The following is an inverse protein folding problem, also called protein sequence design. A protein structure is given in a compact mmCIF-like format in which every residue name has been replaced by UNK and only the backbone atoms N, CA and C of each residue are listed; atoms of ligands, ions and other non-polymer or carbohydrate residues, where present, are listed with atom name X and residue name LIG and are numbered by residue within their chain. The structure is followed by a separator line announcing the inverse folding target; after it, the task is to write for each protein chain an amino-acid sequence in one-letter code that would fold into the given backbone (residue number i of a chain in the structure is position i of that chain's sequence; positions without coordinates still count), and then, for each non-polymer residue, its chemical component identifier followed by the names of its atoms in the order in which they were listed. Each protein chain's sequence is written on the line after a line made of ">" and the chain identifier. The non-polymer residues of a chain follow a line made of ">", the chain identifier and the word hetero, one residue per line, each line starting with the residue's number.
data_IF_532376224503
#
_entry.id   IF_532376224503
#
_cell.length_a   1.000
_cell.length_b   1.000
_cell.length_c   1.000
_cell.angle_alpha   90.00
_cell.angle_beta   90.00
_cell.angle_gamma   90.00
#
_symmetry.space_group_name_H-M   'P 1'
#
loop_
_entity.id
_entity.type
_entity.pdbx_description
1 polymer ?
#
# COMPACT_ATOMS: atom_id res chain seq x y z
N UNK A 1 5.50 23.26 -11.42
CA UNK A 1 4.61 22.50 -10.89
C UNK A 1 3.80 22.80 -9.77
N UNK A 2 2.57 21.71 -9.81
CA UNK A 2 2.41 21.43 -8.46
C UNK A 2 2.83 20.32 -7.54
N UNK A 3 3.78 19.63 -7.75
CA UNK A 3 4.09 18.51 -6.92
C UNK A 3 4.91 19.26 -5.81
N UNK A 4 4.77 18.55 -4.51
CA UNK A 4 5.28 18.87 -3.56
C UNK A 4 6.66 17.62 -3.19
N UNK A 5 5.68 16.07 -3.39
CA UNK A 5 6.87 15.15 -3.57
C UNK A 5 6.59 14.44 -4.55
N UNK A 6 7.69 13.87 -5.25
CA UNK A 6 7.77 12.91 -6.38
C UNK A 6 8.41 11.49 -5.77
N UNK A 7 9.05 11.14 -6.43
CA UNK A 7 9.87 9.81 -6.38
C UNK A 7 11.39 10.00 -5.94
N UNK A 8 11.72 11.31 -6.64
CA UNK A 8 12.98 11.88 -6.07
C UNK A 8 13.23 12.70 -5.20
N UNK A 9 13.33 12.06 -3.83
CA UNK A 9 13.13 13.17 -2.61
C UNK A 9 14.37 13.29 -1.44
N UNK A 10 14.10 14.96 -0.68
CA UNK A 10 15.50 15.19 -0.39
C UNK A 10 16.13 16.37 -1.28
N UNK A 11 17.32 16.73 -0.46
CA UNK A 11 18.58 17.53 -1.30
C UNK A 11 18.95 16.44 -2.05
N UNK A 12 18.85 15.58 -1.97
CA UNK A 12 20.36 14.35 -2.21
C UNK A 12 19.38 13.38 -4.15
N UNK A 13 18.38 14.20 -3.91
CA UNK A 13 16.95 13.71 -4.99
C UNK A 13 17.67 11.83 -5.16
N UNK A 14 16.84 11.23 -3.61
CA UNK A 14 17.17 9.69 -3.98
C UNK A 14 15.78 9.16 -4.40
N UNK A 15 15.68 8.37 -4.96
CA UNK A 15 14.92 7.40 -5.18
C UNK A 15 13.97 6.54 -4.55
N UNK A 16 13.44 6.82 -3.20
CA UNK A 16 13.16 6.42 -1.91
C UNK A 16 11.88 7.72 -1.37
N UNK A 17 10.60 7.30 -2.41
CA UNK A 17 9.44 8.01 -2.41
C UNK A 17 8.16 6.98 -1.91
N UNK A 18 8.12 6.65 -0.46
CA UNK A 18 6.54 6.31 -0.73
C UNK A 18 4.82 6.56 -0.82
N UNK A 19 5.49 8.00 -0.90
CA UNK A 19 4.18 8.25 -0.89
C UNK A 19 4.33 10.06 -2.01
N UNK A 20 3.78 10.00 -2.90
CA UNK A 20 3.44 11.29 -3.47
C UNK A 20 2.63 12.60 -2.86
N UNK A 21 3.07 14.09 -2.81
CA UNK A 21 2.37 14.43 -2.64
C UNK A 21 2.25 15.79 -3.23
N UNK A 22 0.99 16.73 -3.72
CA UNK A 22 0.86 17.56 -4.29
C UNK A 22 0.05 19.01 -4.09
N UNK A 23 0.63 19.90 -4.88
CA UNK A 23 -0.71 21.31 -3.98
C UNK A 23 -2.22 21.14 -4.57
N UNK A 24 -2.98 21.67 -4.12
CA UNK A 24 -4.36 22.03 -4.42
C UNK A 24 -4.37 22.99 -5.95
N UNK A 25 -3.42 23.83 -5.54
CA UNK A 25 -3.17 25.19 -6.40
C UNK A 25 -1.82 26.48 -5.98
N UNK A 26 -1.48 26.91 -6.63
CA UNK A 26 0.20 28.05 -6.85
C UNK A 26 0.01 28.81 -5.72
N UNK A 27 -0.82 28.74 -4.82
CA UNK A 27 -0.88 30.17 -3.79
C UNK A 27 -1.98 29.31 -2.72
N UNK A 28 -1.35 28.38 -2.54
CA UNK A 28 -2.13 27.46 -1.22
C UNK A 28 -1.02 26.42 -0.97
N UNK A 29 -1.18 26.26 0.48
CA UNK A 29 -0.19 24.93 1.17
C UNK A 29 -0.96 23.39 1.10
N UNK A 30 -2.11 23.46 1.15
CA UNK A 30 -3.10 22.39 0.94
C UNK A 30 -2.84 21.31 -0.10
N UNK A 31 -2.99 20.39 -0.45
CA UNK A 31 -2.60 19.33 -1.32
C UNK A 31 -3.12 18.07 -0.89
N UNK A 32 -2.75 17.22 -1.81
CA UNK A 32 -3.52 15.90 -1.65
C UNK A 32 -1.98 14.88 -2.11
N UNK A 33 -2.31 13.77 -1.11
CA UNK A 33 -1.43 12.78 -1.05
C UNK A 33 -1.80 11.59 -1.88
N UNK A 34 -1.08 10.25 -2.32
CA UNK A 34 -1.06 9.21 -2.72
C UNK A 34 0.06 8.45 -2.63
N UNK A 35 -0.42 7.40 -1.98
CA UNK A 35 0.51 6.20 -1.71
C UNK A 35 -0.21 4.15 -2.39
N UNK A 36 0.73 3.56 -2.42
CA UNK A 36 0.62 2.19 -2.43
C UNK A 36 0.76 1.39 -1.65
N UNK A 37 -0.07 -0.12 -1.92
CA UNK A 37 0.16 -1.19 -0.88
C UNK A 37 0.21 -2.39 -2.10
N UNK A 38 0.61 -3.66 -1.74
CA UNK A 38 0.32 -4.64 -2.30
C UNK A 38 1.64 -5.24 -1.48
N UNK A 39 0.73 -6.66 -1.13
CA UNK A 39 1.36 -7.86 -0.60
C UNK A 39 1.22 -9.13 -1.07
N UNK A 40 1.59 -9.65 -2.50
CA UNK A 40 0.80 -10.56 -3.45
C UNK A 40 1.47 -11.83 -3.06
N UNK A 41 2.90 -11.85 -2.68
CA UNK A 41 3.60 -13.10 -2.56
C UNK A 41 2.77 -13.79 -0.91
N UNK A 42 2.35 -13.11 -0.09
CA UNK A 42 1.48 -13.49 1.27
C UNK A 42 0.38 -14.39 0.72
N UNK A 43 -0.13 -13.89 -0.21
CA UNK A 43 -1.64 -14.81 -0.51
C UNK A 43 -1.46 -16.09 -0.93
N UNK A 44 -0.24 -16.43 -1.01
CA UNK A 44 0.01 -18.13 -0.98
C UNK A 44 0.14 -18.65 0.11
N UNK A 45 0.30 -17.96 0.91
CA UNK A 45 -0.12 -18.60 2.51
C UNK A 45 -1.04 -18.40 3.15
N UNK A 46 -1.67 -17.10 3.17
CA UNK A 46 -3.06 -16.73 3.61
C UNK A 46 -3.46 -15.18 2.82
N UNK A 47 -4.56 -15.71 1.90
CA UNK A 47 -4.75 -14.54 1.13
C UNK A 47 -5.29 -13.10 2.23
N UNK A 48 -6.44 -13.53 3.38
CA UNK A 48 -7.14 -12.59 4.28
C UNK A 48 -5.88 -11.91 4.55
N UNK A 49 -4.26 -12.33 5.03
CA UNK A 49 -3.71 -11.47 5.39
C UNK A 49 -2.87 -11.01 4.58
N UNK A 50 -2.76 -11.25 3.44
CA UNK A 50 -2.02 -10.58 2.22
C UNK A 50 -2.95 -9.01 1.89
N UNK A 51 -4.51 -9.16 1.68
CA UNK A 51 -5.30 -8.12 2.12
C UNK A 51 -4.98 -7.01 2.47
N UNK A 52 -5.25 -7.50 4.27
CA UNK A 52 -4.76 -6.31 5.31
C UNK A 52 -3.59 -6.25 5.27
N UNK A 53 -2.28 -6.76 4.93
CA UNK A 53 -0.90 -6.12 4.63
C UNK A 53 -0.90 -5.12 3.58
N UNK A 54 -1.58 -5.41 2.55
CA UNK A 54 -1.52 -4.58 1.36
C UNK A 54 -2.09 -2.83 1.62
N UNK A 55 -3.18 -2.97 2.44
CA UNK A 55 -3.89 -1.95 3.14
C UNK A 55 -3.17 -0.93 4.08
N UNK A 56 -2.61 -1.82 4.97
CA UNK A 56 -1.94 -1.29 6.15
C UNK A 56 -0.70 -0.49 5.23
N UNK A 57 0.09 -1.29 4.15
CA UNK A 57 1.09 -0.84 3.64
C UNK A 57 1.03 0.82 2.74
N UNK A 58 -0.42 0.80 2.27
CA UNK A 58 -0.75 1.65 1.54
C UNK A 58 -1.01 2.88 2.99
N UNK A 59 -2.00 2.71 3.58
CA UNK A 59 -1.55 3.78 5.04
C UNK A 59 -0.81 4.06 5.51
N UNK A 60 0.14 3.27 6.10
CA UNK A 60 1.85 3.70 6.54
C UNK A 60 2.99 3.99 5.51
N UNK A 61 2.38 4.13 3.74
CA UNK A 61 3.42 4.59 3.02
C UNK A 61 2.62 6.31 3.28
N UNK A 62 1.52 6.53 3.30
CA UNK A 62 0.70 7.86 3.19
C UNK A 62 0.72 8.44 4.59
N UNK A 63 1.56 8.16 5.45
CA UNK A 63 1.77 8.38 7.11
C UNK A 63 2.59 9.68 6.68
N UNK A 64 4.08 9.62 5.66
CA UNK A 64 5.02 10.46 5.40
C UNK A 64 4.08 12.23 4.95
N UNK A 65 2.55 11.79 5.11
CA UNK A 65 1.95 13.52 4.45
C UNK A 65 1.57 13.88 5.70
N UNK A 66 1.26 15.19 5.64
CA UNK A 66 0.43 15.75 6.72
C UNK A 66 -1.43 15.62 6.52
N UNK A 67 -1.56 14.27 6.51
CA UNK A 67 -2.66 14.01 6.47
C UNK A 67 -4.05 14.28 7.41
N UNK A 68 -3.60 14.35 8.52
CA UNK A 68 -4.87 14.53 10.15
C UNK A 68 -5.34 13.08 10.70
N UNK A 69 -6.61 12.89 9.99
CA UNK A 69 -7.37 11.59 10.74
C UNK A 69 -7.07 10.41 9.61
N UNK A 70 -7.04 9.43 9.86
CA UNK A 70 -7.13 7.85 9.26
C UNK A 70 -8.75 8.06 8.54
N UNK A 71 -9.45 8.45 9.02
CA UNK A 71 -11.09 8.95 8.61
C UNK A 71 -10.92 9.19 7.52
N UNK A 72 -10.32 10.52 6.74
CA UNK A 72 -9.87 11.22 5.58
C UNK A 72 -9.54 10.37 4.33
N UNK A 73 -8.79 9.33 4.59
CA UNK A 73 -8.35 8.27 3.54
C UNK A 73 -9.35 7.42 3.42
N UNK A 74 -8.95 7.75 1.81
CA UNK A 74 -9.82 6.77 0.45
C UNK A 74 -9.16 5.65 0.04
N UNK A 75 -9.78 4.33 -0.17
CA UNK A 75 -8.84 3.82 -1.12
C UNK A 75 -9.51 2.95 -2.14
N UNK A 76 -8.49 3.05 -3.02
CA UNK A 76 -8.84 2.24 -4.47
C UNK A 76 -7.79 1.12 -4.24
N UNK A 77 -9.50 -0.15 -4.84
CA UNK A 77 -8.86 -1.61 -5.07
C UNK A 77 -8.68 -2.08 -6.21
N UNK A 78 -7.66 -2.74 -6.81
CA UNK A 78 -7.18 -3.55 -7.76
C UNK A 78 -6.98 -4.70 -7.47
N UNK A 79 -7.98 -5.39 -7.12
CA UNK A 79 -8.52 -6.85 -7.34
C UNK A 79 -7.88 -7.96 -8.72
N UNK A 80 -7.11 -9.17 -8.35
CA UNK A 80 -6.45 -9.69 -9.25
C UNK A 80 -6.22 -10.50 -8.89
N UNK A 81 -6.97 -11.90 -9.67
CA UNK A 81 -7.78 -13.25 -9.70
C UNK A 81 -7.09 -14.13 -10.60
N UNK A 82 -6.75 -15.51 -10.68
CA UNK A 82 -7.09 -16.35 -11.32
C UNK A 82 -8.16 -17.51 -10.78
N UNK A 83 -9.41 -16.62 -11.35
CA UNK A 83 -10.82 -17.43 -11.24
C UNK A 83 -11.08 -18.32 -11.37
N UNK A 84 -11.58 -19.42 -11.30
CA UNK A 84 -11.89 -20.59 -12.11
C UNK A 84 -10.53 -21.59 -12.12
N UNK A 85 -9.65 -20.90 -10.85
CA UNK A 85 -8.60 -22.35 -11.10
C UNK A 85 -8.77 -22.71 -8.86
N UNK A 86 -9.03 -24.25 -9.18
CA UNK A 86 -9.14 -24.71 -7.98
C UNK A 86 -8.70 -24.09 -6.42
N UNK A 87 -9.68 -23.67 -5.72
CA UNK A 87 -9.38 -23.17 -4.26
C UNK A 87 -9.11 -21.41 -4.86
N UNK A 88 -9.13 -20.95 -6.06
CA UNK A 88 -9.13 -19.54 -6.07
C UNK A 88 -9.88 -18.85 -5.99
N UNK A 89 -11.24 -18.61 -6.14
CA UNK A 89 -12.38 -18.25 -5.71
C UNK A 89 -12.53 -18.16 -4.27
N UNK A 90 -12.38 -19.13 -3.52
CA UNK A 90 -13.04 -19.51 -2.18
C UNK A 90 -11.32 -18.27 -1.75
N UNK A 91 -10.35 -17.62 -1.82
CA UNK A 91 -9.72 -17.22 -1.33
C UNK A 91 -9.65 -16.12 -2.03
N UNK A 92 -10.24 -15.57 -3.08
CA UNK A 92 -10.77 -14.49 -3.14
C UNK A 92 -11.84 -13.90 -2.56
N UNK A 93 -12.47 -14.54 -2.13
CA UNK A 93 -13.95 -14.28 -1.56
C UNK A 93 -13.74 -13.91 0.00
N UNK A 94 -12.23 -14.98 0.72
CA UNK A 94 -12.03 -14.57 2.16
C UNK A 94 -11.73 -13.37 2.37
N UNK A 95 -10.72 -13.16 1.09
CA UNK A 95 -9.84 -11.90 1.37
C UNK A 95 -10.52 -10.85 1.03
N UNK A 96 -11.99 -10.46 0.61
CA UNK A 96 -12.66 -9.61 0.17
C UNK A 96 -13.60 -9.56 1.34
N UNK A 97 -14.19 -10.66 1.81
CA UNK A 97 -14.83 -10.12 3.12
C UNK A 97 -13.64 -9.52 4.07
N UNK A 98 -12.64 -10.23 4.49
CA UNK A 98 -11.69 -9.98 5.75
C UNK A 98 -11.33 -8.51 5.05
N UNK A 99 -11.03 -8.24 4.15
CA UNK A 99 -10.90 -6.69 3.59
C UNK A 99 -12.13 -5.60 3.37
N UNK A 100 -13.26 -6.25 3.15
CA UNK A 100 -14.52 -5.02 3.52
C UNK A 100 -15.27 -5.07 4.65
N UNK A 101 -15.87 -6.12 4.89
CA UNK A 101 -16.47 -6.41 6.26
C UNK A 101 -15.71 -6.57 7.70
N UNK A 102 -14.57 -6.17 7.71
CA UNK A 102 -14.20 -6.72 9.03
C UNK A 102 -12.55 -5.02 9.14
N UNK A 103 -11.24 -5.87 8.53
CA UNK A 103 -10.25 -4.88 8.46
C UNK A 103 -10.93 -3.32 8.49
N UNK A 104 -11.55 -2.86 6.90
CA UNK A 104 -11.27 -1.37 6.67
C UNK A 104 -12.39 -1.14 7.52
N UNK A 105 -13.27 -1.68 8.00
CA UNK A 105 -14.41 -0.83 8.70
C UNK A 105 -13.86 -0.43 10.23
N UNK A 106 -13.02 -1.74 10.69
CA UNK A 106 -12.49 -1.47 11.94
C UNK A 106 -11.63 -0.15 12.02
N UNK A 107 -10.86 -0.27 11.05
CA UNK A 107 -10.06 1.11 10.84
C UNK A 107 -10.85 2.31 10.42
N UNK A 108 -12.00 2.35 10.14
CA UNK A 108 -12.68 3.48 9.63
C UNK A 108 -12.42 4.33 8.29
N UNK A 109 -11.75 3.29 7.27
CA UNK A 109 -11.52 3.89 6.07
C UNK A 109 -12.11 3.12 4.77
N UNK A 110 -12.90 3.76 4.19
CA UNK A 110 -13.40 3.12 2.58
C UNK A 110 -12.59 2.97 1.45
N UNK A 111 -13.36 2.02 0.95
CA UNK A 111 -13.02 1.79 -0.49
C UNK A 111 -14.55 1.87 -1.60
N UNK A 112 -13.81 3.23 -1.79
CA UNK A 112 -15.07 3.61 -2.73
C UNK A 112 -15.54 3.03 -4.34
N UNK A 113 -14.13 2.64 -4.37
CA UNK A 113 -13.50 2.24 -6.42
C UNK A 113 -12.80 1.30 -6.22
N UNK A 114 -12.89 0.64 -7.29
CA UNK A 114 -12.07 -0.50 -7.64
C UNK A 114 -12.41 -1.07 -8.56
N UNK A 115 -11.49 -2.16 -9.24
CA UNK A 115 -11.51 -2.86 -10.50
C UNK A 115 -11.33 -4.24 -10.23
N UNK A 116 -11.53 -5.23 -10.98
CA UNK A 116 -10.96 -6.28 -10.92
C UNK A 116 -10.52 -7.34 -12.04
N UNK A 117 -9.65 -7.85 -12.52
CA UNK A 117 -8.96 -9.06 -13.38
C UNK A 117 -9.17 -10.20 -12.96
N UNK A 118 -9.71 -11.28 -13.31
CA UNK A 118 -10.08 -12.43 -13.30
C UNK A 118 -10.06 -13.44 -14.18
N UNK A 119 -8.80 -13.70 -15.03
CA UNK A 119 -8.21 -14.44 -15.76
C UNK A 119 -6.44 -14.02 -15.47
N UNK A 120 -6.01 -14.23 -14.40
CA UNK A 120 -4.73 -13.97 -13.89
C UNK A 120 -4.02 -15.04 -14.20
N UNK A 121 -4.02 -15.79 -15.60
CA UNK A 121 -2.51 -16.45 -15.66
C UNK A 121 -2.32 -16.61 -17.14
N UNK A 122 -1.09 -17.28 -17.35
CA UNK A 122 -0.08 -16.93 -18.77
C UNK A 122 -0.22 -18.49 -19.26
N UNK A 123 -0.48 -18.77 -20.39
CA UNK A 123 -0.59 -20.01 -20.96
C UNK A 123 0.37 -19.58 -22.63
N UNK A 124 1.24 -20.79 -22.40
CA UNK A 124 2.52 -21.07 -23.66
C UNK A 124 2.52 -21.76 -24.03
N UNK A 125 3.30 -22.09 -25.60
CA UNK A 125 3.68 -23.55 -25.54
C UNK A 125 5.31 -23.46 -25.63
N UNK A 126 6.07 -24.60 -24.76
CA UNK A 126 7.38 -24.79 -24.63
C UNK A 126 8.37 -24.87 -26.23
N UNK A 127 9.17 -25.10 -26.04
CA UNK A 127 10.02 -25.55 -27.53
C UNK A 127 9.70 -26.90 -27.79
N UNK A 128 8.91 -27.67 -27.25
CA UNK A 128 9.09 -28.51 -27.47
C UNK A 128 7.60 -28.70 -28.32
N UNK A 129 6.71 -27.77 -28.09
CA UNK A 129 5.02 -27.54 -28.93
C UNK A 129 4.38 -28.10 -27.46
N UNK A 130 4.52 -28.39 -26.33
CA UNK A 130 4.02 -28.74 -25.22
C UNK A 130 3.61 -27.24 -24.62
N UNK A 131 2.09 -27.26 -23.97
CA UNK A 131 1.20 -26.67 -23.28
C UNK A 131 1.59 -26.42 -22.35
N UNK A 132 2.10 -24.98 -21.25
CA UNK A 132 2.09 -24.74 -20.32
C UNK A 132 1.77 -23.60 -19.92
N UNK A 133 1.15 -23.60 -18.65
CA UNK A 133 0.43 -23.02 -17.87
C UNK A 133 0.92 -22.30 -16.53
N UNK A 134 1.05 -20.84 -16.39
CA UNK A 134 1.52 -20.67 -14.80
C UNK A 134 0.65 -19.79 -14.43
N UNK A 135 -0.66 -20.05 -13.08
CA UNK A 135 -1.42 -19.26 -12.70
C UNK A 135 -0.63 -18.06 -11.74
N UNK A 136 -0.71 -16.87 -11.34
CA UNK A 136 -1.04 -15.85 -10.65
C UNK A 136 -1.56 -16.51 -9.17
N UNK A 137 -0.80 -15.59 -8.01
CA UNK A 137 -1.42 -15.69 -6.94
C UNK A 137 -2.49 -14.23 -7.01
N UNK A 138 -3.61 -15.14 -5.98
CA UNK A 138 -4.69 -13.50 -5.70
C UNK A 138 -3.76 -12.08 -5.41
N UNK A 139 -4.03 -11.27 -5.91
CA UNK A 139 -3.43 -10.21 -6.09
C UNK A 139 -4.05 -8.39 -5.34
N UNK A 140 -3.74 -8.26 -4.27
CA UNK A 140 -4.61 -6.58 -4.01
C UNK A 140 -3.66 -5.74 -4.50
N UNK A 141 -3.97 -4.86 -5.04
CA UNK A 141 -2.98 -3.56 -4.99
C UNK A 141 -3.92 -2.69 -4.65
N UNK A 142 -3.44 -2.00 -3.58
CA UNK A 142 -4.05 -0.79 -2.71
C UNK A 142 -3.71 0.63 -3.35
N UNK A 143 -4.44 1.32 -4.00
CA UNK A 143 -3.96 2.88 -3.90
C UNK A 143 -4.62 3.93 -2.95
N UNK A 144 -3.90 4.60 -2.14
CA UNK A 144 -5.05 5.49 -0.88
C UNK A 144 -4.71 6.88 -1.29
N UNK A 145 -5.78 7.69 -0.89
CA UNK A 145 -5.63 8.96 -0.89
C UNK A 145 -6.00 9.59 -0.04
N UNK A 146 -5.57 10.50 0.64
CA UNK A 146 -6.42 11.83 1.65
C UNK A 146 -5.95 13.50 1.18
N UNK A 147 -6.20 13.80 1.96
CA UNK A 147 -6.06 15.27 1.89
C UNK A 147 -5.03 15.99 2.56
N UNK A 148 -4.16 16.47 2.27
CA UNK A 148 -3.26 17.40 2.96
C UNK A 148 -3.49 19.02 3.59
N UNK A 149 -3.24 19.03 4.48
CA UNK A 149 -3.09 20.20 4.81
C UNK A 149 -2.06 21.38 5.21
N UNK A 150 -0.89 20.63 4.96
CA UNK A 150 0.15 21.82 4.89
C UNK A 150 1.17 20.57 3.91
N UNK A 151 1.33 20.77 2.44
CA UNK A 151 2.33 20.01 1.59
C UNK A 151 3.61 20.15 2.48
N UNK A 152 4.04 21.00 3.04
CA UNK A 152 5.80 21.53 3.68
C UNK A 152 5.91 20.28 4.74
N UNK A 153 4.91 19.68 5.33
CA UNK A 153 5.58 18.95 6.42
C UNK A 153 5.58 17.50 6.49
N UNK A 154 5.68 16.91 4.95
CA UNK A 154 5.83 16.21 4.04
C UNK A 154 7.21 15.36 4.85
N UNK A 155 7.16 14.23 5.02
CA UNK A 155 8.31 13.81 5.55
C UNK A 155 9.42 13.08 4.42
N UNK A 156 10.44 13.15 4.44
CA UNK A 156 11.61 12.64 3.43
C UNK A 156 12.41 11.88 4.39
N UNK A 157 13.27 10.74 3.66
CA UNK A 157 14.50 10.33 4.01
C UNK A 157 15.36 10.72 4.76
N UNK A 158 15.85 11.97 4.81
CA UNK A 158 16.57 12.81 4.99
C UNK A 158 16.40 12.63 6.87
N UNK A 159 17.64 12.01 7.53
CA UNK A 159 17.25 12.66 8.72
C UNK A 159 17.90 13.64 8.94
N UNK A 160 16.52 14.51 9.83
CA UNK A 160 16.87 16.10 10.15
C UNK A 160 17.65 16.52 11.46
N UNK A 161 18.68 16.89 11.67
CA UNK A 161 19.26 17.17 12.78
C UNK A 161 18.45 18.34 13.53
N UNK A 162 17.61 18.32 14.78
CA UNK A 162 17.72 19.52 14.97
C UNK A 162 18.30 20.61 15.56
N UNK A 163 17.68 21.78 14.94
CA UNK A 163 18.29 23.48 14.68
C UNK A 163 18.73 23.65 16.28
N UNK A 164 18.35 23.20 17.64
CA UNK A 164 18.40 23.32 18.98
C UNK A 164 19.51 21.89 19.62
N UNK A 165 20.07 21.50 18.72
CA UNK A 165 20.93 20.40 19.20
C UNK A 165 20.70 19.39 20.15
N UNK A 166 18.90 19.21 20.23
CA UNK A 166 18.58 17.85 20.52
C UNK A 166 18.61 16.87 20.47
N UNK A 167 18.89 16.97 19.18
CA UNK A 167 19.14 15.44 18.33
C UNK A 167 17.83 14.53 17.57
N UNK A 168 17.89 13.73 16.84
CA UNK A 168 17.04 13.25 16.39
C UNK A 168 17.00 11.82 16.92
N UNK A 169 15.67 10.91 17.50
CA UNK A 169 15.98 9.63 17.87
C UNK A 169 15.29 8.98 16.92
N UNK A 170 15.98 7.54 16.28
CA UNK A 170 15.35 6.67 15.88
C UNK A 170 14.59 5.78 16.46
N UNK A 171 13.02 5.57 16.42
CA UNK A 171 12.04 4.64 17.16
C UNK A 171 11.72 3.38 16.32
N UNK A 172 12.11 2.58 17.14
CA UNK A 172 11.54 1.18 16.11
C UNK A 172 10.64 0.56 17.39
N UNK A 173 9.52 0.61 16.19
CA UNK A 173 8.40 -0.05 16.68
C UNK A 173 8.00 -1.63 16.24
N UNK A 174 8.13 -2.41 17.29
CA UNK A 174 7.69 -3.97 17.32
C UNK A 174 6.24 -4.10 16.98
N UNK A 175 5.85 -4.60 16.09
CA UNK A 175 3.66 -4.50 16.25
C UNK A 175 4.03 -6.43 16.32
N UNK A 176 4.94 -7.21 16.62
CA UNK A 176 4.84 -8.56 17.00
C UNK A 176 4.63 -8.86 18.53
N UNK A 177 3.72 -10.09 18.78
CA UNK A 177 3.62 -10.40 20.02
C UNK A 177 5.08 -10.67 20.79
N UNK A 178 5.37 -10.71 21.76
CA UNK A 178 6.97 -11.31 22.27
C UNK A 178 6.88 -12.98 22.23
N UNK A 179 8.01 -13.24 21.25
CA UNK A 179 8.58 -14.65 21.11
C UNK A 179 7.57 -14.80 19.81
N UNK A 180 6.48 -14.29 19.14
CA UNK A 180 6.39 -14.72 17.40
C UNK A 180 6.97 -13.77 16.91
N UNK A 181 7.51 -14.30 15.30
CA UNK A 181 7.18 -13.51 14.11
C UNK A 181 6.26 -13.86 13.47
N UNK A 182 5.09 -13.06 13.74
CA UNK A 182 3.69 -13.26 12.43
C UNK A 182 4.22 -12.66 11.41
N UNK A 183 3.82 -13.51 10.07
CA UNK A 183 4.20 -13.51 9.12
C UNK A 183 3.45 -11.89 8.47
N UNK A 184 4.27 -11.37 7.43
CA UNK A 184 3.79 -10.29 6.62
C UNK A 184 3.58 -8.65 7.02
N UNK A 185 4.69 -8.44 8.56
CA UNK A 185 4.47 -6.98 8.65
C UNK A 185 5.54 -6.15 7.88
N UNK A 186 6.34 -7.44 7.15
CA UNK A 186 7.63 -6.54 6.19
C UNK A 186 7.43 -7.53 4.99
N UNK A 187 8.74 -7.09 4.27
CA UNK A 187 8.98 -7.45 2.47
C UNK A 187 10.07 -8.19 3.20
N UNK A 188 10.24 -8.35 3.96
CA UNK A 188 11.42 -9.16 4.53
C UNK A 188 11.13 -10.43 5.17
#
# INVERSE_FOLDING_TARGET
>A
GRVARDQMVGKFQLPAADCAVTTMGYTTFNGQAMATGERSPVALLDGPASGRLAIAEAITNLAAADVGDISQIRLSANWMAPCGEPGEDAILYDTVQEVGLKFCPKLGVSIPVGKDSCSMHTVWQDRKGEEKKQVAPLSLVVSSFAPVKDVRLTLTPDLKADPRGEGSVLVYVNLGKAGEAPLGATAL
#
